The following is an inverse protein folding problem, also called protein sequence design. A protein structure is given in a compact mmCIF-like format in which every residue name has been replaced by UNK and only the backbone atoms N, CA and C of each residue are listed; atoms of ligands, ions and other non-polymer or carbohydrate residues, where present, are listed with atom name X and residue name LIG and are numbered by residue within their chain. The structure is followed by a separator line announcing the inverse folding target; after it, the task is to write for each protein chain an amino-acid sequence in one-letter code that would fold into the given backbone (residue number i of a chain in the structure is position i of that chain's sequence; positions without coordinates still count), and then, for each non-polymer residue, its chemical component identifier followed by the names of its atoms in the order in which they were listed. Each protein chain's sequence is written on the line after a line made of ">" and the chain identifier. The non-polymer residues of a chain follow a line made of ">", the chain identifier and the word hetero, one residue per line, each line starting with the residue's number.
data_IF_339687796315
#
_entry.id   IF_339687796315
#
_cell.length_a   1.000
_cell.length_b   1.000
_cell.length_c   1.000
_cell.angle_alpha   90.00
_cell.angle_beta   90.00
_cell.angle_gamma   90.00
#
_symmetry.space_group_name_H-M   'P 1'
#
loop_
_entity.id
_entity.type
_entity.pdbx_description
1 polymer ?
#
# COMPACT_ATOMS: atom_id res chain seq x y z
N UNK A 1 13.64 -37.46 -8.48
CA UNK A 1 12.80 -36.76 -9.25
C UNK A 1 12.35 -35.57 -9.12
N UNK A 2 13.13 -34.06 -9.99
CA UNK A 2 12.40 -32.89 -9.53
C UNK A 2 10.80 -32.73 -10.21
N UNK A 3 10.13 -32.00 -9.61
CA UNK A 3 8.87 -32.00 -9.35
C UNK A 3 8.94 -31.20 -10.48
N UNK A 4 8.26 -30.89 -11.69
CA UNK A 4 7.93 -29.58 -12.44
C UNK A 4 7.03 -28.72 -11.83
N UNK A 5 7.68 -27.44 -11.34
CA UNK A 5 7.45 -26.45 -10.80
C UNK A 5 6.19 -26.54 -12.15
N UNK A 6 4.82 -26.69 -11.66
CA UNK A 6 3.77 -25.89 -12.37
C UNK A 6 3.66 -24.13 -12.75
N UNK A 7 3.82 -23.34 -13.80
CA UNK A 7 3.29 -21.97 -13.98
C UNK A 7 2.62 -21.60 -13.13
N UNK A 8 3.28 -20.19 -12.68
CA UNK A 8 2.30 -19.72 -11.57
C UNK A 8 1.37 -19.03 -12.73
N UNK A 9 0.03 -18.34 -11.69
CA UNK A 9 -1.02 -17.92 -12.87
C UNK A 9 -1.80 -17.24 -11.72
N UNK A 10 -2.04 -15.52 -12.39
CA UNK A 10 -2.83 -14.90 -11.77
C UNK A 10 -4.13 -14.89 -12.67
N UNK A 11 -5.35 -15.21 -11.91
CA UNK A 11 -6.63 -15.14 -12.38
C UNK A 11 -7.51 -13.98 -11.85
N UNK A 12 -8.32 -13.04 -12.60
CA UNK A 12 -9.11 -12.16 -12.13
C UNK A 12 -10.30 -12.59 -12.60
N UNK A 13 -10.94 -12.34 -11.15
CA UNK A 13 -12.28 -12.47 -11.62
C UNK A 13 -13.14 -11.14 -11.45
N UNK A 14 -14.37 -10.99 -12.27
CA UNK A 14 -15.24 -9.60 -12.53
C UNK A 14 -16.74 -10.10 -12.21
N UNK A 15 -17.04 -9.18 -11.26
CA UNK A 15 -17.98 -9.70 -10.34
C UNK A 15 -19.42 -9.14 -10.95
N UNK A 16 -19.23 -8.00 -11.85
CA UNK A 16 -20.26 -7.78 -12.69
C UNK A 16 -20.88 -8.74 -14.20
N UNK A 17 -19.83 -9.43 -14.45
CA UNK A 17 -20.16 -10.28 -15.59
C UNK A 17 -19.82 -11.76 -14.85
N UNK A 18 -19.60 -11.70 -13.75
CA UNK A 18 -19.27 -13.05 -13.19
C UNK A 18 -18.34 -14.36 -14.19
N UNK A 19 -17.05 -13.44 -15.23
CA UNK A 19 -16.39 -14.36 -15.67
C UNK A 19 -15.35 -13.99 -15.22
N UNK A 20 -13.86 -15.47 -15.47
CA UNK A 20 -12.69 -15.18 -14.99
C UNK A 20 -11.77 -15.17 -15.79
N UNK A 21 -11.26 -14.12 -16.02
CA UNK A 21 -9.70 -14.12 -17.19
C UNK A 21 -8.37 -14.46 -16.48
N UNK A 22 -7.78 -14.84 -17.27
CA UNK A 22 -5.83 -14.88 -16.52
C UNK A 22 -5.35 -13.22 -17.41
N UNK A 23 -4.84 -12.73 -16.33
CA UNK A 23 -3.78 -11.76 -16.04
C UNK A 23 -2.53 -12.38 -16.29
N UNK A 24 -1.68 -11.61 -17.14
CA UNK A 24 -0.27 -11.96 -17.26
C UNK A 24 0.32 -11.61 -16.35
N UNK A 25 1.59 -12.41 -15.93
CA UNK A 25 2.22 -12.33 -14.47
C UNK A 25 3.34 -11.27 -15.27
N UNK A 26 4.11 -10.73 -14.73
CA UNK A 26 5.26 -10.18 -14.91
C UNK A 26 6.37 -11.03 -15.33
N UNK A 27 7.71 -10.75 -16.20
CA UNK A 27 8.62 -11.64 -16.45
C UNK A 27 9.66 -11.88 -15.30
N UNK A 28 9.05 -13.26 -14.58
CA UNK A 28 9.85 -13.48 -13.15
C UNK A 28 10.94 -14.91 -13.60
N UNK A 29 11.71 -14.69 -13.55
CA UNK A 29 13.05 -15.73 -13.57
C UNK A 29 12.66 -16.80 -13.06
N UNK A 30 12.46 -18.19 -14.08
CA UNK A 30 11.80 -19.38 -13.50
C UNK A 30 12.57 -20.25 -12.19
N UNK A 31 12.96 -19.35 -11.35
CA UNK A 31 13.30 -20.38 -9.99
C UNK A 31 12.50 -19.61 -8.69
N UNK A 32 11.64 -20.21 -8.62
CA UNK A 32 10.34 -19.36 -7.66
C UNK A 32 10.50 -19.60 -6.42
N UNK A 33 10.67 -19.34 -4.94
CA UNK A 33 10.63 -19.85 -4.33
C UNK A 33 9.23 -19.49 -3.19
N UNK A 34 8.69 -18.19 -3.72
CA UNK A 34 7.70 -17.74 -3.17
C UNK A 34 7.07 -16.46 -4.11
N UNK A 35 6.30 -16.65 -4.38
CA UNK A 35 5.28 -15.56 -5.00
C UNK A 35 4.07 -14.85 -4.29
N UNK A 36 4.09 -13.50 -3.60
CA UNK A 36 3.17 -13.33 -3.09
C UNK A 36 2.18 -11.70 -3.99
N UNK A 37 1.05 -11.69 -4.04
CA UNK A 37 0.40 -10.65 -4.62
C UNK A 37 -0.17 -9.21 -3.53
N UNK A 38 0.13 -8.55 -3.98
CA UNK A 38 -0.53 -7.61 -2.77
C UNK A 38 -0.49 -6.27 -3.33
N UNK A 39 -1.22 -4.76 -2.72
CA UNK A 39 -1.64 -3.77 -3.29
C UNK A 39 -0.80 -2.51 -2.66
N UNK A 40 0.03 -1.68 -3.52
CA UNK A 40 0.57 -0.46 -3.36
C UNK A 40 0.09 0.60 -4.18
N UNK A 41 -0.33 1.62 -3.11
CA UNK A 41 -1.32 3.28 -3.24
C UNK A 41 -2.10 2.30 -4.74
N UNK A 42 -2.66 1.21 -4.67
CA UNK A 42 -4.29 1.24 -5.36
C UNK A 42 -3.85 0.35 -6.70
N UNK A 43 -2.54 -0.37 -7.04
CA UNK A 43 -1.87 -0.77 -7.95
C UNK A 43 -1.53 -2.65 -7.38
N UNK A 44 -1.61 -3.48 -8.27
CA UNK A 44 -1.97 -4.76 -7.98
C UNK A 44 -0.24 -5.10 -8.21
N UNK A 45 0.31 -5.60 -7.44
CA UNK A 45 1.92 -5.94 -6.87
C UNK A 45 2.36 -7.12 -6.77
N UNK A 46 3.42 -7.71 -7.56
CA UNK A 46 3.98 -9.05 -7.18
C UNK A 46 5.05 -8.77 -6.87
N UNK A 47 5.32 -9.69 -5.35
CA UNK A 47 6.71 -9.54 -4.51
C UNK A 47 7.25 -11.09 -4.97
N UNK A 48 7.95 -11.02 -5.45
CA UNK A 48 8.57 -12.39 -6.07
C UNK A 48 10.26 -12.60 -4.90
N UNK A 49 10.54 -13.37 -4.27
CA UNK A 49 11.48 -13.99 -3.22
C UNK A 49 12.21 -15.39 -4.10
N UNK A 50 13.43 -14.97 -4.66
CA UNK A 50 14.00 -16.11 -5.13
C UNK A 50 15.13 -17.05 -3.40
N UNK A 51 15.00 -17.62 -3.63
CA UNK A 51 15.82 -18.76 -2.50
C UNK A 51 17.56 -18.06 -3.17
N UNK A 52 17.80 -17.65 -1.88
CA UNK A 52 19.49 -17.36 -1.42
C UNK A 52 19.77 -16.05 -2.46
N UNK A 53 18.96 -15.38 -3.47
CA UNK A 53 19.37 -14.36 -4.27
C UNK A 53 18.44 -12.73 -3.74
N UNK A 54 17.66 -13.28 -3.05
CA UNK A 54 16.49 -11.69 -2.58
C UNK A 54 15.15 -11.51 -2.74
N UNK A 55 15.06 -10.37 -3.16
CA UNK A 55 13.25 -10.21 -3.26
C UNK A 55 13.18 -9.46 -4.32
N UNK A 56 12.28 -9.25 -5.24
CA UNK A 56 11.88 -7.94 -6.50
C UNK A 56 10.14 -7.53 -6.26
N UNK A 57 9.97 -6.90 -5.86
CA UNK A 57 8.85 -6.06 -6.37
C UNK A 57 8.09 -5.50 -7.75
N UNK A 58 7.35 -5.97 -8.38
CA UNK A 58 6.66 -5.49 -9.48
C UNK A 58 5.65 -5.12 -9.44
N UNK A 59 5.51 -3.68 -9.83
CA UNK A 59 4.10 -3.00 -9.77
C UNK A 59 3.27 -3.18 -11.23
N UNK A 60 1.86 -3.48 -11.34
CA UNK A 60 1.05 -3.08 -12.56
C UNK A 60 0.79 -1.93 -12.73
N UNK A 61 1.46 -1.13 -13.49
CA UNK A 61 1.29 0.32 -14.02
C UNK A 61 -0.62 0.40 -14.52
N UNK A 62 -0.85 -0.61 -15.55
CA UNK A 62 -2.37 -0.40 -16.39
C UNK A 62 -2.81 -1.77 -16.09
N UNK A 63 -4.08 -1.85 -15.56
CA UNK A 63 -4.54 -3.14 -14.92
C UNK A 63 -4.93 -4.29 -15.85
N UNK A 64 -4.38 -4.92 -16.17
CA UNK A 64 -4.50 -6.23 -17.31
C UNK A 64 -3.24 -6.07 -18.39
N UNK A 65 -2.58 -5.38 -18.55
CA UNK A 65 -1.41 -5.47 -19.82
C UNK A 65 -0.20 -5.59 -18.90
N UNK A 66 0.18 -6.56 -19.70
CA UNK A 66 1.47 -7.18 -19.53
C UNK A 66 2.56 -6.30 -19.06
N UNK A 67 2.93 -5.35 -20.20
CA UNK A 67 3.83 -4.65 -20.31
C UNK A 67 4.18 -3.63 -19.78
N UNK A 68 3.20 -3.10 -18.91
CA UNK A 68 2.78 -2.46 -17.56
C UNK A 68 3.56 -3.10 -16.29
N UNK A 69 3.71 -4.18 -16.11
CA UNK A 69 4.78 -4.52 -14.90
C UNK A 69 6.23 -3.78 -15.12
N UNK A 70 6.19 -2.94 -14.01
CA UNK A 70 7.68 -2.44 -14.34
C UNK A 70 8.26 -2.81 -12.39
N UNK A 71 9.70 -3.55 -12.53
CA UNK A 71 10.10 -3.85 -11.52
C UNK A 71 10.52 -2.70 -10.46
N UNK A 72 9.86 -2.42 -9.92
CA UNK A 72 10.04 -1.66 -8.89
C UNK A 72 11.04 -1.49 -7.44
N UNK A 73 11.39 -3.02 -7.08
CA UNK A 73 12.23 -3.10 -5.64
C UNK A 73 13.08 -3.82 -6.68
N UNK A 74 14.30 -4.12 -6.26
CA UNK A 74 15.15 -5.44 -6.71
C UNK A 74 16.31 -4.88 -4.68
N UNK A 75 16.00 -6.34 -3.92
CA UNK A 75 16.64 -5.95 -2.87
C UNK A 75 17.46 -7.50 -2.79
N UNK A 76 18.99 -7.97 -2.99
CA UNK A 76 19.59 -9.10 -3.26
C UNK A 76 19.63 -9.07 -1.28
N UNK A 77 19.85 -10.77 -1.07
CA UNK A 77 19.47 -11.40 0.07
C UNK A 77 20.99 -10.79 1.02
N UNK A 78 21.86 -10.30 0.22
CA UNK A 78 23.10 -9.65 1.40
C UNK A 78 23.12 -8.24 1.92
N UNK A 79 21.74 -7.26 1.25
CA UNK A 79 21.48 -6.25 1.78
C UNK A 79 20.24 -6.38 2.90
N UNK A 80 19.72 -7.70 3.11
CA UNK A 80 18.41 -7.95 4.34
C UNK A 80 18.56 -9.52 4.21
N UNK A 81 18.80 -9.70 5.53
CA UNK A 81 18.60 -10.70 6.13
C UNK A 81 16.96 -11.37 5.86
N UNK A 82 16.24 -12.83 5.69
CA UNK A 82 15.30 -12.91 5.73
C UNK A 82 14.21 -12.07 4.58
N UNK A 83 14.57 -11.77 3.59
CA UNK A 83 14.23 -10.54 2.63
C UNK A 83 12.80 -11.24 2.25
N UNK A 84 12.25 -12.61 2.66
CA UNK A 84 11.21 -13.08 2.69
C UNK A 84 10.08 -12.63 3.19
N UNK A 85 10.55 -11.63 4.52
CA UNK A 85 9.71 -11.22 5.45
C UNK A 85 9.51 -9.31 5.37
N UNK A 86 9.63 -8.97 3.89
CA UNK A 86 9.34 -7.61 3.70
C UNK A 86 8.24 -7.19 2.88
N UNK A 87 7.34 -6.40 3.45
CA UNK A 87 6.10 -6.18 2.80
C UNK A 87 6.28 -5.16 2.79
N UNK A 88 5.86 -4.60 1.26
CA UNK A 88 5.50 -3.02 0.84
C UNK A 88 4.31 -2.15 1.47
N UNK A 89 4.43 -1.08 2.26
CA UNK A 89 3.86 -0.33 2.84
C UNK A 89 3.95 0.79 1.55
N UNK A 90 2.53 1.92 2.03
CA UNK A 90 2.77 2.91 0.64
C UNK A 90 3.72 3.84 0.57
N UNK A 91 3.96 4.49 -0.79
CA UNK A 91 5.18 5.53 -0.93
C UNK A 91 5.36 6.56 0.28
N UNK A 92 6.20 6.95 0.46
CA UNK A 92 6.65 8.84 1.27
C UNK A 92 5.85 9.60 0.35
N UNK A 93 5.43 10.68 0.58
CA UNK A 93 4.68 11.62 0.65
C UNK A 93 5.19 12.21 -0.90
N UNK A 94 6.87 12.65 -1.34
CA UNK A 94 7.28 12.91 -2.11
C UNK A 94 7.34 11.55 -3.45
N UNK A 95 7.03 10.27 -2.72
CA UNK A 95 6.96 9.14 -3.97
C UNK A 95 8.14 8.67 -4.15
N UNK A 96 9.47 9.21 -3.59
CA UNK A 96 10.92 8.73 -3.80
C UNK A 96 11.28 7.80 -2.78
N UNK A 97 10.54 6.95 -2.15
CA UNK A 97 10.80 5.90 -1.26
C UNK A 97 9.66 5.02 -1.12
N UNK A 98 10.14 3.90 -0.88
CA UNK A 98 8.93 2.83 -0.24
C UNK A 98 8.59 2.70 1.13
N UNK A 99 8.27 2.76 2.04
CA UNK A 99 8.00 2.28 3.34
C UNK A 99 7.82 0.27 3.27
N UNK A 100 8.51 -0.36 4.05
CA UNK A 100 8.47 -1.80 4.01
C UNK A 100 8.75 -2.07 5.28
N UNK A 101 7.50 -3.01 6.04
CA UNK A 101 7.68 -3.65 6.85
C UNK A 101 8.45 -4.85 6.76
N UNK A 102 9.46 -5.16 8.07
CA UNK A 102 10.56 -6.70 8.02
C UNK A 102 9.84 -7.13 9.41
N UNK A 103 9.51 -8.51 9.22
CA UNK A 103 9.23 -9.60 10.16
C UNK A 103 8.45 -8.97 11.17
N UNK A 104 7.44 -8.47 10.88
CA UNK A 104 6.36 -7.02 12.20
C UNK A 104 7.11 -6.81 13.02
N UNK A 105 8.53 -6.37 12.86
CA UNK A 105 9.01 -6.01 13.83
C UNK A 105 9.92 -4.37 13.94
N UNK A 106 9.86 -4.09 12.33
CA UNK A 106 10.89 -2.80 12.41
C UNK A 106 10.17 -2.08 10.76
N UNK A 107 10.72 -1.03 10.65
CA UNK A 107 10.24 -0.77 9.37
C UNK A 107 11.66 -0.47 8.73
N UNK A 108 11.42 -0.49 7.02
CA UNK A 108 12.53 0.03 6.30
C UNK A 108 12.22 1.09 5.04
N UNK A 109 12.80 1.79 4.46
CA UNK A 109 12.67 2.57 3.73
C UNK A 109 13.22 2.11 2.64
N UNK A 110 13.10 1.99 1.60
CA UNK A 110 13.49 1.48 0.11
C UNK A 110 13.95 3.01 -0.55
N UNK A 111 14.84 3.16 -0.55
CA UNK A 111 14.91 4.53 -1.91
C UNK A 111 14.83 4.17 -3.26
N UNK A 112 14.22 4.63 -4.16
CA UNK A 112 13.68 4.20 -5.15
C UNK A 112 14.81 4.99 -6.44
N UNK A 113 15.43 6.01 -6.16
CA UNK A 113 16.47 6.66 -6.90
C UNK A 113 18.18 6.01 -6.64
N UNK A 114 18.29 5.83 -5.08
CA UNK A 114 19.52 5.08 -4.63
C UNK A 114 20.01 4.04 -4.60
N UNK A 115 18.54 3.11 -4.90
CA UNK A 115 18.57 1.80 -4.20
C UNK A 115 18.70 1.23 -3.27
N UNK A 116 18.68 1.84 -2.52
CA UNK A 116 19.05 1.47 -1.05
C UNK A 116 18.26 0.88 0.44
N UNK A 117 18.83 0.69 0.97
CA UNK A 117 17.81 0.06 2.30
C UNK A 117 18.05 1.11 3.43
N UNK A 118 17.18 1.38 4.38
CA UNK A 118 17.44 2.27 5.54
C UNK A 118 16.75 1.80 6.46
N UNK A 119 17.02 1.78 7.97
CA UNK A 119 16.53 1.36 9.19
C UNK A 119 15.30 2.58 9.32
N UNK A 120 14.12 2.53 9.56
CA UNK A 120 13.27 3.25 10.84
C UNK A 120 13.05 3.06 11.73
N UNK A 121 13.50 4.27 13.17
CA UNK A 121 13.27 3.56 14.47
C UNK A 121 11.68 4.41 14.26
N UNK A 122 10.78 3.86 15.44
CA UNK A 122 9.77 4.80 15.90
C UNK A 122 9.70 4.11 17.14
N UNK A 123 9.58 5.27 17.83
CA UNK A 123 9.55 5.41 19.11
C UNK A 123 8.26 4.64 19.81
N UNK A 124 9.03 3.94 21.00
CA UNK A 124 8.18 3.11 21.71
C UNK A 124 7.25 1.91 20.81
N UNK A 125 8.11 1.45 19.86
CA UNK A 125 7.81 0.38 18.97
C UNK A 125 7.92 -1.12 20.27
N UNK A 126 6.62 -2.00 19.90
CA UNK A 126 6.58 -3.07 20.38
C UNK A 126 7.26 -4.02 19.74
N UNK A 127 7.79 -4.90 20.50
CA UNK A 127 8.39 -6.03 19.82
C UNK A 127 8.12 -6.94 18.74
N UNK A 128 6.93 -6.77 18.64
CA UNK A 128 5.93 -7.26 17.13
C UNK A 128 4.95 -6.63 17.21
N UNK A 129 4.45 -6.44 16.01
CA UNK A 129 3.32 -5.70 15.49
C UNK A 129 2.76 -5.77 14.58
N UNK A 130 1.27 -5.72 14.19
CA UNK A 130 0.52 -6.11 12.56
C UNK A 130 0.63 -4.65 11.83
N UNK A 131 0.57 -4.69 10.66
CA UNK A 131 0.20 -3.30 9.93
C UNK A 131 -1.00 -3.41 9.29
N UNK A 132 -2.07 -2.28 9.51
CA UNK A 132 -2.72 -1.84 8.46
C UNK A 132 -3.09 -0.74 7.40
N UNK A 133 -3.21 -0.78 6.31
CA UNK A 133 -3.21 0.38 5.52
C UNK A 133 -4.43 0.87 5.36
N UNK A 134 -4.57 2.35 5.37
CA UNK A 134 -5.75 2.95 5.37
C UNK A 134 -5.92 3.54 4.78
N UNK A 135 -6.85 3.66 3.60
CA UNK A 135 -7.48 4.52 2.88
C UNK A 135 -8.60 5.63 2.95
N UNK A 136 -8.20 7.32 3.08
CA UNK A 136 -9.02 7.89 3.36
C UNK A 136 -10.67 7.95 2.32
N UNK A 137 -11.69 8.01 3.16
CA UNK A 137 -12.72 7.80 2.46
C UNK A 137 -12.86 9.33 1.98
N UNK A 138 -13.55 9.55 0.62
CA UNK A 138 -13.85 10.81 -0.20
C UNK A 138 -15.12 10.73 0.43
N UNK A 139 -15.95 10.04 1.47
CA UNK A 139 -17.54 10.51 1.80
C UNK A 139 -17.27 11.00 3.19
N UNK A 140 -17.61 12.48 4.01
CA UNK A 140 -17.27 13.00 4.81
C UNK A 140 -17.83 12.06 5.55
N UNK A 141 -17.72 11.70 6.96
CA UNK A 141 -18.28 11.31 7.82
C UNK A 141 -19.15 12.00 8.71
N UNK A 142 -19.57 13.41 8.34
CA UNK A 142 -20.21 14.23 8.67
C UNK A 142 -21.44 13.62 8.47
N UNK A 143 -22.32 12.83 8.84
CA UNK A 143 -23.84 12.57 8.30
C UNK A 143 -24.63 14.08 9.00
N UNK A 144 -24.64 14.84 7.45
CA UNK A 144 -25.34 16.35 7.62
C UNK A 144 -26.54 16.53 8.81
N UNK A 145 -25.54 17.19 10.07
CA UNK A 145 -26.91 17.52 10.98
C UNK A 145 -26.81 19.40 10.21
N UNK A 146 -28.03 19.89 9.79
CA UNK A 146 -27.70 21.37 9.77
C UNK A 146 -27.21 21.57 10.94
N UNK A 147 -26.78 22.60 10.52
CA UNK A 147 -25.72 23.63 11.77
C UNK A 147 -27.10 24.39 12.29
N UNK A 148 -27.48 24.46 12.64
CA UNK A 148 -28.46 25.54 13.77
C UNK A 148 -27.91 26.47 14.42
N UNK A 149 -26.69 26.77 14.18
CA UNK A 149 -26.18 27.85 14.52
C UNK A 149 -26.23 29.18 14.00
N UNK A 150 -27.22 28.89 13.27
CA UNK A 150 -27.37 31.04 12.48
C UNK A 150 -29.04 31.27 12.95
N UNK A 151 -29.33 31.60 14.32
CA UNK A 151 -30.92 31.80 14.88
C UNK A 151 -30.76 32.61 15.65
N UNK A 152 -29.46 32.63 16.64
CA UNK A 152 -29.50 33.34 17.67
C UNK A 152 -29.35 35.08 18.05
N UNK A 153 -28.68 35.51 16.82
CA UNK A 153 -27.98 36.86 16.59
C UNK A 153 -28.54 38.23 16.32
N UNK A 154 -30.21 37.83 16.16
CA UNK A 154 -31.03 38.77 15.45
C UNK A 154 -32.14 39.24 16.81
N UNK A 155 -32.08 38.37 18.29
CA UNK A 155 -33.09 38.67 18.81
C UNK A 155 -32.49 40.13 19.74
N UNK A 156 -31.45 40.02 19.98
CA UNK A 156 -31.21 40.76 21.29
C UNK A 156 -30.80 42.59 20.76
N UNK A 157 -30.90 43.13 19.44
CA UNK A 157 -30.78 44.24 19.00
C UNK A 157 -32.08 44.90 19.34
N UNK A 158 -33.81 44.41 19.26
CA UNK A 158 -34.95 44.73 19.55
C UNK A 158 -34.94 45.12 20.95
N UNK A 159 -34.67 45.14 22.12
CA UNK A 159 -34.44 45.58 23.39
C UNK A 159 -34.00 47.14 24.21
N UNK A 160 -32.38 47.10 23.23
CA UNK A 160 -31.93 48.56 23.77
C UNK A 160 -32.61 49.95 23.38
N UNK A 161 -34.05 49.60 22.21
CA UNK A 161 -34.69 51.12 22.37
C UNK A 161 -35.78 51.98 22.98
N UNK A 162 -36.18 50.90 24.02
CA UNK A 162 -37.30 51.25 25.33
C UNK A 162 -36.76 52.06 26.12
N UNK A 163 -35.50 52.10 26.81
CA UNK A 163 -35.13 52.30 27.74
C UNK A 163 -33.57 53.69 27.98
N UNK A 164 -34.11 54.42 26.99
CA UNK A 164 -33.74 56.03 27.16
C UNK A 164 -34.54 57.14 27.20
N UNK A 165 -35.04 57.38 28.69
CA UNK A 165 -35.75 59.18 29.09
C UNK A 165 -34.58 59.18 29.29
#
# INVERSE_FOLDING_TARGET
>A
MLREDGPHALIAFDLGAEEYRMVSLPECGAVDFYLKFEVLNGCLCVRHYYLKKGVDLWVMKEYGVKESWTKLICIEQSNIRFAIYLEPLPYSKNGKKVLLQHDFRSFRWYDLEKKTIEMVGINGEPDHFGTTVCLGSLVPLDGGRPDDSKDQATKDKKKEKVIRR
#
